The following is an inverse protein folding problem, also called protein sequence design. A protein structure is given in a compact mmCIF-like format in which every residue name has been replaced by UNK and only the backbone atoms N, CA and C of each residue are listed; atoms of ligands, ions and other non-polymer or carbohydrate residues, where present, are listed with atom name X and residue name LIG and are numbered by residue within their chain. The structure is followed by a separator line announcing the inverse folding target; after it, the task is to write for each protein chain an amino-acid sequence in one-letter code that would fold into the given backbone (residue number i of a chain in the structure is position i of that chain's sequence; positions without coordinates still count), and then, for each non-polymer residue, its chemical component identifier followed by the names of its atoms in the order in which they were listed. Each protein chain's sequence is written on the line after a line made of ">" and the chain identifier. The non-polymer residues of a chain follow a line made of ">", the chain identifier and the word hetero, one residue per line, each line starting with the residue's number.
data_IF_606222526155
#
_entry.id   IF_606222526155
#
_cell.length_a   1.000
_cell.length_b   1.000
_cell.length_c   1.000
_cell.angle_alpha   90.00
_cell.angle_beta   90.00
_cell.angle_gamma   90.00
#
_symmetry.space_group_name_H-M   'P 1'
#
loop_
_entity.id
_entity.type
_entity.pdbx_description
1 polymer ?
#
# COMPACT_ATOMS: atom_id res chain seq x y z
N UNK A 1 -0.23 42.06 26.96
CA UNK A 1 -1.46 41.03 28.05
C UNK A 1 -1.65 39.91 26.81
N UNK A 2 -0.82 39.01 26.88
CA UNK A 2 -0.80 37.57 26.21
C UNK A 2 -1.76 36.75 26.84
N UNK A 3 -3.00 36.23 26.78
CA UNK A 3 -4.16 35.92 27.46
C UNK A 3 -3.37 34.23 27.25
N UNK A 4 -2.97 33.75 28.13
CA UNK A 4 -2.65 32.59 28.13
C UNK A 4 -3.67 31.85 28.45
N UNK A 5 -4.18 31.11 27.41
CA UNK A 5 -5.30 29.80 26.78
C UNK A 5 -4.81 28.75 26.89
N UNK A 6 -4.55 28.61 28.71
CA UNK A 6 -4.70 27.20 29.04
C UNK A 6 -6.15 26.26 29.37
N UNK A 7 -6.37 25.48 28.08
CA UNK A 7 -7.53 24.70 28.21
C UNK A 7 -7.38 23.77 29.08
N UNK A 8 -7.83 23.83 30.46
CA UNK A 8 -7.44 22.84 31.23
C UNK A 8 -8.33 21.83 30.55
N UNK A 9 -7.37 20.62 30.24
CA UNK A 9 -7.82 18.94 29.60
C UNK A 9 -8.58 18.33 30.97
N UNK A 10 -9.95 18.83 30.55
CA UNK A 10 -10.68 18.18 31.80
C UNK A 10 -10.80 16.38 32.26
N UNK A 11 -9.60 15.84 32.12
CA UNK A 11 -9.71 14.47 32.36
C UNK A 11 -11.32 14.05 33.22
N UNK A 12 -11.49 12.35 32.52
CA UNK A 12 -12.92 11.92 32.83
C UNK A 12 -12.00 11.06 34.35
N UNK A 13 -12.75 11.15 35.60
CA UNK A 13 -12.70 10.67 36.86
C UNK A 13 -12.57 9.24 36.34
N UNK A 14 -11.51 8.46 36.88
CA UNK A 14 -10.81 7.13 36.98
C UNK A 14 -12.12 6.32 37.06
N UNK A 15 -13.01 6.68 37.84
CA UNK A 15 -14.46 5.59 38.23
C UNK A 15 -15.56 6.46 36.96
N UNK A 16 -15.09 7.46 36.22
CA UNK A 16 -16.13 7.29 34.97
C UNK A 16 -16.63 6.37 33.98
N UNK A 17 -18.04 6.15 33.76
CA UNK A 17 -18.34 4.89 33.12
C UNK A 17 -17.46 4.89 31.77
N UNK A 18 -17.36 3.71 31.61
CA UNK A 18 -16.82 3.61 30.40
C UNK A 18 -17.19 4.05 29.20
N UNK A 19 -18.82 4.36 28.87
CA UNK A 19 -19.30 5.69 27.25
C UNK A 19 -18.80 6.34 28.18
N UNK A 20 -18.32 7.14 29.13
CA UNK A 20 -18.03 8.61 28.83
C UNK A 20 -16.27 8.59 29.33
N UNK A 21 -15.80 7.37 28.99
CA UNK A 21 -14.21 7.43 28.98
C UNK A 21 -13.74 6.99 27.48
N UNK A 22 -15.18 6.29 26.81
CA UNK A 22 -14.81 6.27 25.34
C UNK A 22 -14.87 7.59 24.55
N UNK A 23 -15.69 8.13 24.92
CA UNK A 23 -16.22 9.63 24.56
C UNK A 23 -15.36 10.35 24.37
N UNK A 24 -14.32 10.75 25.62
CA UNK A 24 -13.32 11.18 25.51
C UNK A 24 -12.11 10.56 24.74
N UNK A 25 -11.78 9.45 24.34
CA UNK A 25 -11.35 8.86 23.98
C UNK A 25 -11.27 9.25 22.51
N UNK A 26 -12.28 9.00 21.91
CA UNK A 26 -13.06 8.98 20.67
C UNK A 26 -12.91 10.59 20.44
N UNK A 27 -13.19 11.38 20.49
CA UNK A 27 -12.34 12.69 20.50
C UNK A 27 -10.84 13.13 19.69
N UNK A 28 -10.40 12.29 21.39
CA UNK A 28 -8.93 12.62 20.86
C UNK A 28 -8.54 11.36 19.80
N UNK A 29 -8.91 10.36 19.34
CA UNK A 29 -8.31 9.65 18.50
C UNK A 29 -8.90 10.62 17.21
N UNK A 30 -10.36 11.28 17.23
CA UNK A 30 -9.98 12.06 15.98
C UNK A 30 -9.70 13.46 15.86
N UNK A 31 -9.08 13.78 17.17
CA UNK A 31 -7.57 14.84 16.59
C UNK A 31 -6.73 14.48 16.29
N UNK A 32 -5.87 12.92 16.64
CA UNK A 32 -4.75 12.64 16.20
C UNK A 32 -5.10 11.29 14.79
N UNK A 33 -5.56 11.50 14.61
CA UNK A 33 -6.09 11.15 13.17
C UNK A 33 -6.18 12.22 12.01
N UNK A 34 -6.56 13.19 12.12
CA UNK A 34 -6.47 14.70 11.75
C UNK A 34 -5.29 15.26 11.49
N UNK A 35 -5.09 15.77 12.79
CA UNK A 35 -3.67 16.17 12.75
C UNK A 35 -2.42 15.49 14.01
N UNK A 36 -2.06 14.77 13.46
CA UNK A 36 -1.31 13.93 14.52
C UNK A 36 0.03 14.77 15.05
N UNK A 37 0.90 15.63 14.44
CA UNK A 37 1.93 16.12 14.59
C UNK A 37 1.44 17.60 15.74
N UNK A 38 0.00 17.95 15.59
CA UNK A 38 -0.18 18.86 16.80
C UNK A 38 -0.82 18.27 17.85
N UNK A 39 -0.96 17.29 18.22
CA UNK A 39 -1.44 16.90 19.28
C UNK A 39 -0.44 17.47 20.78
N UNK A 40 -1.00 18.03 21.50
CA UNK A 40 0.14 18.67 22.78
C UNK A 40 0.50 17.27 23.67
N UNK A 41 1.36 17.20 24.34
CA UNK A 41 2.40 16.56 25.19
C UNK A 41 0.61 16.15 26.64
N UNK A 42 0.57 16.83 27.04
CA UNK A 42 -0.49 17.00 27.72
C UNK A 42 -1.50 16.14 27.71
N UNK A 43 -2.72 16.19 26.19
CA UNK A 43 -3.33 15.67 25.95
C UNK A 43 -3.15 14.38 25.17
N UNK A 44 -2.22 13.96 24.68
CA UNK A 44 -1.38 12.58 24.69
C UNK A 44 -1.20 11.66 26.11
N UNK A 45 -1.33 12.24 26.77
CA UNK A 45 -0.85 11.42 28.12
C UNK A 45 -1.81 11.52 28.89
N UNK A 46 -2.87 12.88 29.01
CA UNK A 46 -4.54 12.60 29.56
C UNK A 46 -5.26 11.00 28.34
N UNK A 47 -5.05 10.95 27.08
CA UNK A 47 -5.18 10.23 26.20
C UNK A 47 -5.03 8.87 26.82
N UNK A 48 -3.86 8.61 27.39
CA UNK A 48 -2.85 7.19 27.60
C UNK A 48 -3.48 6.76 29.09
N UNK A 49 -3.47 7.65 29.89
CA UNK A 49 -4.14 7.67 31.25
C UNK A 49 -6.00 7.12 31.08
N UNK A 50 -6.83 7.16 29.93
CA UNK A 50 -7.53 7.32 30.32
C UNK A 50 -7.38 5.77 29.25
N UNK A 51 -6.92 5.67 28.26
CA UNK A 51 -6.82 4.17 27.74
C UNK A 51 -6.73 3.13 28.64
N UNK A 52 -5.56 3.52 29.98
CA UNK A 52 -5.05 2.71 30.47
C UNK A 52 -6.16 2.15 31.69
N UNK A 53 -6.67 3.48 32.30
CA UNK A 53 -7.80 3.18 33.26
C UNK A 53 -9.13 2.23 32.51
N UNK A 54 -9.17 2.42 31.24
CA UNK A 54 -10.40 1.93 30.61
C UNK A 54 -10.55 0.31 30.54
N UNK A 55 -8.87 0.30 30.59
CA UNK A 55 -8.46 -1.62 30.40
C UNK A 55 -8.37 -2.54 31.53
N UNK A 56 -7.99 -1.54 32.78
CA UNK A 56 -8.34 -1.56 34.07
C UNK A 56 -9.21 -0.99 35.18
N UNK A 57 -9.97 -0.52 35.26
CA UNK A 57 -10.95 -0.35 35.96
C UNK A 57 -11.79 -0.94 36.67
N UNK A 58 -11.50 -2.08 36.26
CA UNK A 58 -12.28 -3.71 36.93
C UNK A 58 -11.23 -4.10 38.15
N UNK A 59 -9.96 -3.63 37.97
CA UNK A 59 -8.54 -4.14 39.16
C UNK A 59 -9.03 -3.41 40.49
N UNK A 60 -9.79 -2.45 40.36
CA UNK A 60 -9.41 -1.82 41.17
C UNK A 60 -11.00 -2.08 42.53
N UNK A 61 -12.10 -2.20 41.99
CA UNK A 61 -13.04 -2.47 42.58
C UNK A 61 -14.04 -3.75 42.85
N UNK A 62 -13.21 -4.85 42.21
CA UNK A 62 -13.04 -5.92 42.86
C UNK A 62 -12.42 -6.97 44.11
N UNK A 63 -13.01 -6.48 45.22
CA UNK A 63 -12.59 -7.38 46.42
C UNK A 63 -12.96 -8.67 45.83
N UNK A 64 -12.99 -9.69 45.11
CA UNK A 64 -13.09 -10.60 44.45
C UNK A 64 -12.29 -11.55 44.95
N UNK A 65 -12.32 -12.91 45.35
CA UNK A 65 -11.33 -13.59 45.44
C UNK A 65 -10.47 -14.29 43.74
N UNK A 66 -9.43 -14.50 44.61
CA UNK A 66 -7.95 -14.63 43.14
C UNK A 66 -8.42 -15.63 42.41
N UNK A 67 -9.41 -16.02 42.03
CA UNK A 67 -9.39 -17.66 41.41
C UNK A 67 -10.78 -17.30 39.78
N UNK A 68 -10.99 -15.87 39.67
CA UNK A 68 -12.20 -15.96 38.62
C UNK A 68 -10.91 -15.07 38.10
N UNK A 69 -10.40 -15.68 36.15
CA UNK A 69 -9.64 -14.76 35.59
C UNK A 69 -10.90 -14.51 34.30
N UNK A 70 -11.77 -14.23 34.65
CA UNK A 70 -13.14 -13.68 33.50
C UNK A 70 -13.22 -12.03 33.71
N UNK A 71 -12.63 -10.72 33.69
CA UNK A 71 -13.53 -9.77 33.40
C UNK A 71 -12.50 -8.76 32.46
N UNK A 72 -11.33 -9.07 32.56
CA UNK A 72 -10.04 -7.94 32.35
C UNK A 72 -9.98 -8.35 30.35
N UNK A 73 -10.47 -9.37 30.05
CA UNK A 73 -10.72 -10.21 28.81
C UNK A 73 -11.65 -9.25 28.31
N UNK A 74 -13.08 -9.13 29.02
CA UNK A 74 -14.18 -8.42 28.52
C UNK A 74 -13.82 -6.67 28.07
N UNK A 75 -13.31 -6.30 29.16
CA UNK A 75 -12.93 -4.70 28.73
C UNK A 75 -11.98 -4.68 27.45
N UNK A 76 -11.08 -5.17 27.26
CA UNK A 76 -10.05 -5.08 26.43
C UNK A 76 -10.49 -5.72 25.20
N UNK A 77 -11.26 -6.32 25.11
CA UNK A 77 -12.55 -6.73 23.65
C UNK A 77 -13.04 -5.73 23.35
N UNK A 78 -14.01 -5.18 24.43
CA UNK A 78 -14.78 -3.93 24.05
C UNK A 78 -14.29 -2.78 23.22
N UNK A 79 -12.96 -2.33 23.89
CA UNK A 79 -11.83 -1.29 23.56
C UNK A 79 -11.87 -1.75 22.41
N UNK A 80 -10.84 -2.76 22.25
CA UNK A 80 -10.95 -3.02 20.67
C UNK A 80 -11.89 -3.33 19.63
N UNK A 81 -13.10 -3.26 19.99
CA UNK A 81 -13.89 -3.25 18.90
C UNK A 81 -14.84 -2.13 18.70
N UNK A 82 -14.46 -1.21 19.63
CA UNK A 82 -14.68 0.17 19.62
C UNK A 82 -13.43 1.03 18.84
N UNK A 83 -12.75 0.35 19.02
CA UNK A 83 -11.17 1.08 17.78
C UNK A 83 -11.38 0.56 16.94
N UNK A 84 -12.06 -0.91 16.47
CA UNK A 84 -12.62 -1.12 14.87
C UNK A 84 -13.65 -0.15 14.63
N UNK A 85 -14.40 -0.23 15.11
CA UNK A 85 -15.96 0.53 14.99
C UNK A 85 -15.69 1.96 14.43
N UNK A 86 -14.82 2.85 15.27
CA UNK A 86 -13.82 4.21 14.88
C UNK A 86 -13.03 4.25 13.94
N UNK A 87 -12.67 3.08 13.57
CA UNK A 87 -11.75 3.04 12.12
C UNK A 87 -12.47 3.12 11.23
N UNK A 88 -13.57 1.75 11.19
CA UNK A 88 -14.27 1.77 10.19
C UNK A 88 -15.22 3.47 9.36
N UNK A 89 -15.85 3.88 10.52
CA UNK A 89 -16.36 5.27 10.81
C UNK A 89 -15.49 6.27 9.74
N UNK A 90 -14.25 6.47 10.29
CA UNK A 90 -13.50 7.61 10.14
C UNK A 90 -13.09 6.85 8.32
N UNK A 91 -13.18 5.91 8.29
CA UNK A 91 -13.18 5.65 6.42
C UNK A 91 -13.75 5.85 5.75
N UNK A 92 -15.19 5.70 6.26
CA UNK A 92 -16.35 5.86 5.39
C UNK A 92 -16.50 7.78 5.50
N UNK A 93 -15.68 8.56 6.29
CA UNK A 93 -15.59 9.55 5.90
C UNK A 93 -15.06 10.10 4.49
N UNK A 94 -13.60 8.77 4.74
CA UNK A 94 -12.90 9.69 3.63
C UNK A 94 -13.06 8.84 2.71
N UNK A 95 -13.95 7.64 2.38
CA UNK A 95 -14.89 7.36 1.22
C UNK A 95 -15.65 8.06 0.60
N UNK A 96 -16.37 8.97 1.22
CA UNK A 96 -17.84 10.02 0.97
C UNK A 96 -17.00 11.24 0.38
N UNK A 97 -15.67 11.50 0.91
CA UNK A 97 -14.96 12.54 0.27
C UNK A 97 -14.24 12.63 -0.95
N UNK A 98 -13.81 10.84 -1.27
CA UNK A 98 -13.01 10.18 -2.50
C UNK A 98 -13.93 9.97 -3.92
N UNK A 99 -15.37 10.27 -3.43
CA UNK A 99 -16.18 9.63 -3.93
C UNK A 99 -16.68 10.98 -5.61
N UNK A 100 -16.15 12.14 -5.51
CA UNK A 100 -16.51 13.21 -6.43
C UNK A 100 -14.78 13.01 -7.54
N UNK A 101 -13.97 12.77 -7.07
CA UNK A 101 -12.75 12.20 -7.22
C UNK A 101 -12.22 11.56 -8.11
N UNK A 102 -11.43 11.49 -9.14
CA UNK A 102 -11.02 11.32 -10.38
C UNK A 102 -9.63 11.19 -11.02
N UNK A 103 -8.89 9.91 -11.34
CA UNK A 103 -7.75 9.61 -11.94
C UNK A 103 -6.53 11.05 -11.10
N UNK A 104 -5.72 11.48 -11.49
CA UNK A 104 -5.06 11.93 -10.66
C UNK A 104 -4.85 12.39 -9.11
N UNK A 105 -6.30 13.16 -9.36
CA UNK A 105 -6.48 13.67 -8.31
C UNK A 105 -6.84 13.10 -7.06
N UNK A 106 -7.90 12.11 -7.65
CA UNK A 106 -7.81 10.52 -6.70
C UNK A 106 -6.95 10.30 -6.29
N UNK A 107 -5.65 9.83 -7.06
CA UNK A 107 -4.36 9.21 -6.58
C UNK A 107 -3.81 10.31 -5.42
N UNK A 108 -3.46 11.50 -6.07
CA UNK A 108 -2.92 12.27 -4.88
C UNK A 108 -3.48 12.54 -3.88
N UNK A 109 -4.95 12.30 -3.55
CA UNK A 109 -5.66 12.13 -2.69
C UNK A 109 -5.79 11.58 -1.33
N UNK A 110 -5.75 9.77 -2.28
CA UNK A 110 -5.25 8.55 -1.73
C UNK A 110 -4.41 8.73 -0.91
N UNK A 111 -3.05 9.44 -1.78
CA UNK A 111 -1.77 9.21 -1.05
C UNK A 111 -1.47 9.82 0.01
N UNK A 112 -2.28 10.87 0.09
CA UNK A 112 -2.28 12.21 0.94
C UNK A 112 -2.86 11.55 2.70
N UNK A 113 -4.17 11.19 2.25
CA UNK A 113 -4.68 10.13 3.51
C UNK A 113 -4.54 8.90 3.72
N UNK A 114 -3.53 8.32 3.22
CA UNK A 114 -2.55 7.15 3.29
C UNK A 114 -1.44 7.47 4.13
N UNK A 115 -0.83 8.85 3.86
CA UNK A 115 0.23 9.31 4.90
C UNK A 115 -0.25 9.53 6.28
N UNK A 116 -1.76 10.25 5.94
CA UNK A 116 -1.74 11.25 7.23
C UNK A 116 -2.57 9.92 7.91
N UNK A 117 -3.35 8.87 7.42
CA UNK A 117 -3.87 7.65 8.41
C UNK A 117 -2.81 6.91 8.86
N UNK A 118 -1.78 6.38 8.00
CA UNK A 118 -0.68 5.71 8.73
C UNK A 118 -0.06 6.39 9.69
N UNK A 119 0.04 7.93 9.49
CA UNK A 119 0.56 8.61 10.90
C UNK A 119 0.01 8.55 12.01
N UNK A 120 -1.31 8.69 12.15
CA UNK A 120 -2.11 9.14 12.87
C UNK A 120 -2.70 7.32 13.39
N UNK A 121 -2.19 6.31 12.77
CA UNK A 121 -2.44 4.92 13.38
C UNK A 121 -1.15 4.36 14.35
N UNK A 122 -0.05 5.07 13.57
CA UNK A 122 1.12 5.04 14.54
C UNK A 122 1.24 5.39 15.84
N UNK A 123 0.39 6.82 16.09
CA UNK A 123 0.30 7.41 17.02
C UNK A 123 -1.22 6.46 18.19
N UNK A 124 -2.13 6.17 17.09
CA UNK A 124 -2.89 4.95 18.15
C UNK A 124 -2.34 4.19 18.50
N UNK A 125 -1.49 3.61 18.14
CA UNK A 125 -0.98 2.09 18.24
C UNK A 125 0.07 2.77 19.28
N UNK A 126 0.36 3.58 19.64
CA UNK A 126 1.55 3.74 20.89
C UNK A 126 0.36 3.97 22.38
N UNK A 127 -1.04 4.54 21.89
CA UNK A 127 -1.73 4.99 22.64
C UNK A 127 -2.61 3.74 23.64
N UNK A 128 -2.21 2.74 22.34
CA UNK A 128 -3.22 1.63 22.58
C UNK A 128 -2.24 0.35 23.26
N UNK A 129 -1.03 0.83 23.52
CA UNK A 129 0.38 -0.13 23.69
C UNK A 129 -0.13 -1.30 24.78
N UNK A 130 -0.81 -0.81 26.34
CA UNK A 130 -1.70 -1.12 27.31
C UNK A 130 -2.50 -2.45 26.76
N UNK A 131 -3.62 -2.42 25.49
CA UNK A 131 -4.07 -3.23 24.75
C UNK A 131 -3.31 -4.16 24.02
N UNK A 132 -2.67 -3.28 23.51
CA UNK A 132 -1.80 -4.42 22.22
C UNK A 132 -1.22 -5.11 22.79
N UNK A 133 -0.46 -5.13 24.49
CA UNK A 133 0.53 -5.99 25.56
C UNK A 133 -0.32 -6.96 26.10
N UNK A 134 -1.24 -6.87 26.75
CA UNK A 134 -1.94 -7.11 27.76
C UNK A 134 -3.34 -7.93 26.93
N UNK A 135 -3.89 -7.77 25.95
CA UNK A 135 -5.27 -8.29 25.79
C UNK A 135 -4.80 -8.96 23.76
N UNK A 136 -4.30 -8.05 22.69
CA UNK A 136 -4.27 -8.46 21.96
C UNK A 136 -2.66 -9.29 21.66
N UNK A 137 -1.62 -9.81 22.36
CA UNK A 137 -1.22 -10.61 22.29
C UNK A 137 -1.47 -12.23 22.63
N UNK A 138 -1.81 -12.37 24.32
CA UNK A 138 -2.74 -13.20 25.06
C UNK A 138 -3.53 -13.92 23.71
N UNK A 139 -4.60 -12.96 22.99
CA UNK A 139 -5.40 -13.05 22.01
C UNK A 139 -5.02 -14.18 20.75
N UNK A 140 -4.34 -13.57 20.35
CA UNK A 140 -3.49 -14.15 19.33
C UNK A 140 -2.48 -15.33 19.48
N UNK A 141 -1.69 -14.94 20.81
CA UNK A 141 -0.92 -16.56 21.18
C UNK A 141 -2.03 -18.14 21.31
N UNK A 142 -2.95 -17.25 21.90
CA UNK A 142 -3.96 -18.73 21.95
C UNK A 142 -4.68 -19.02 20.19
N UNK A 143 -4.25 -18.46 19.40
CA UNK A 143 -4.63 -19.26 17.96
C UNK A 143 -6.26 -18.42 17.67
N UNK A 144 -6.46 -16.88 17.75
CA UNK A 144 -7.47 -16.44 17.52
C UNK A 144 -6.87 -15.58 16.38
N UNK A 145 -7.89 -16.14 15.33
CA UNK A 145 -7.35 -15.60 14.00
C UNK A 145 -8.03 -14.14 13.80
N UNK A 146 -8.03 -13.03 12.83
CA UNK A 146 -8.37 -11.88 13.20
C UNK A 146 -8.34 -10.47 13.88
N UNK A 147 -7.62 -10.77 14.73
CA UNK A 147 -6.89 -9.82 16.10
C UNK A 147 -5.23 -9.43 15.85
N UNK A 148 -5.04 -8.22 15.88
CA UNK A 148 -4.15 -7.27 15.58
C UNK A 148 -3.57 -6.50 16.22
N UNK A 149 -2.71 -5.94 16.48
CA UNK A 149 -2.33 -4.82 17.09
C UNK A 149 -3.16 -3.49 16.13
N UNK A 150 -3.08 -2.62 16.83
CA UNK A 150 -4.05 -1.39 16.79
C UNK A 150 -3.65 -0.75 15.61
N UNK A 151 -2.03 -0.51 15.01
CA UNK A 151 -1.49 -0.09 13.43
C UNK A 151 -1.73 -1.18 12.62
N UNK A 152 -1.56 -2.66 13.05
CA UNK A 152 -2.00 -3.62 11.37
C UNK A 152 -3.30 -3.60 11.50
N UNK A 153 -4.24 -3.81 12.82
CA UNK A 153 -5.81 -3.48 12.38
C UNK A 153 -6.35 -2.39 11.33
N UNK A 154 -5.60 -1.06 11.64
CA UNK A 154 -5.35 -0.13 10.85
C UNK A 154 -5.30 -0.02 9.30
N UNK A 155 -4.30 -0.73 9.32
CA UNK A 155 -3.90 -1.54 7.66
C UNK A 155 -4.59 -2.38 6.91
N UNK A 156 -5.53 -3.36 7.65
CA UNK A 156 -6.31 -4.54 7.62
C UNK A 156 -7.27 -3.77 7.45
N UNK A 157 -7.91 -2.66 7.82
CA UNK A 157 -9.16 -1.74 7.93
C UNK A 157 -9.50 -1.05 6.59
N UNK A 158 -8.18 -0.43 6.59
CA UNK A 158 -7.77 0.20 5.22
C UNK A 158 -7.98 -0.85 4.30
N UNK A 159 -7.24 -1.89 4.03
CA UNK A 159 -7.28 -2.83 2.94
C UNK A 159 -8.43 -3.60 2.77
N UNK A 160 -9.27 -3.37 3.88
CA UNK A 160 -10.56 -4.06 2.96
C UNK A 160 -11.85 -3.78 3.29
N UNK A 161 -11.68 -1.88 3.59
CA UNK A 161 -12.77 -1.20 3.45
C UNK A 161 -12.77 0.34 2.62
N UNK A 162 -11.07 0.21 2.16
CA UNK A 162 -11.11 1.58 1.53
C UNK A 162 -10.56 0.67 0.05
N UNK A 163 -9.51 0.13 0.08
CA UNK A 163 -8.98 0.21 -1.34
C UNK A 163 -10.13 -1.24 -2.06
N UNK A 164 -11.00 -1.74 -1.68
CA UNK A 164 -11.59 -1.90 -2.82
C UNK A 164 -12.79 -1.15 -2.63
N UNK A 165 -13.30 0.01 -2.29
CA UNK A 165 -14.16 1.47 -2.87
C UNK A 165 -13.81 1.69 -3.58
N UNK A 166 -12.44 2.32 -4.11
CA UNK A 166 -11.89 3.04 -5.13
C UNK A 166 -11.46 2.01 -6.14
N UNK A 167 -11.19 0.75 -6.12
CA UNK A 167 -11.23 -0.47 -6.86
C UNK A 167 -12.52 -0.31 -7.66
N UNK A 168 -13.77 -0.82 -6.46
CA UNK A 168 -14.75 -1.30 -7.55
C UNK A 168 -15.36 -0.46 -8.24
N UNK A 169 -15.31 0.19 -8.77
CA UNK A 169 -15.90 1.46 -9.62
C UNK A 169 -14.46 1.35 -10.64
N UNK A 170 -15.05 0.43 -11.20
CA UNK A 170 -14.14 0.08 -12.79
C UNK A 170 -12.63 0.03 -12.52
N UNK A 171 -12.28 -0.12 -11.32
CA UNK A 171 -10.51 -0.65 -11.26
C UNK A 171 -9.93 1.28 -11.58
N UNK A 172 -10.70 2.51 -10.74
CA UNK A 172 -10.13 3.82 -11.03
C UNK A 172 -9.19 3.97 -10.54
N UNK A 173 -8.45 3.32 -9.38
CA UNK A 173 -7.08 3.24 -9.14
C UNK A 173 -6.25 2.49 -9.99
N UNK A 174 -6.07 1.57 -10.32
CA UNK A 174 -5.38 0.40 -11.25
C UNK A 174 -5.31 1.17 -12.48
N UNK A 175 -6.18 1.56 -13.06
CA UNK A 175 -5.90 2.35 -14.43
C UNK A 175 -5.53 3.83 -13.80
N UNK A 176 -6.13 4.77 -13.31
CA UNK A 176 -5.08 5.96 -12.95
C UNK A 176 -4.14 5.85 -12.81
N UNK A 177 -2.97 4.72 -12.23
CA UNK A 177 -1.78 4.33 -11.92
C UNK A 177 -1.36 3.98 -13.06
N UNK A 178 -1.86 3.20 -13.81
CA UNK A 178 -1.18 2.80 -15.48
C UNK A 178 -1.39 3.81 -16.07
N UNK A 179 -2.27 4.82 -16.41
CA UNK A 179 -1.88 5.83 -17.09
C UNK A 179 -1.03 7.02 -17.03
N UNK A 180 -0.52 6.89 -15.50
CA UNK A 180 0.28 7.60 -14.79
C UNK A 180 1.40 6.92 -15.47
N UNK A 181 2.35 5.45 -14.92
CA UNK A 181 2.77 4.76 -16.34
C UNK A 181 3.10 5.35 -17.66
N UNK A 182 1.84 5.43 -18.34
CA UNK A 182 1.97 5.25 -19.89
C UNK A 182 2.66 6.68 -20.18
N UNK A 183 1.66 7.71 -19.47
CA UNK A 183 2.08 9.17 -19.55
C UNK A 183 3.61 9.42 -19.56
N UNK A 184 4.12 8.81 -18.15
CA UNK A 184 5.51 8.56 -18.07
C UNK A 184 6.71 8.15 -19.21
N UNK A 185 6.13 7.06 -19.59
CA UNK A 185 6.65 6.75 -20.77
C UNK A 185 6.92 7.38 -22.44
N UNK A 186 5.59 8.41 -22.56
CA UNK A 186 5.61 9.25 -23.37
C UNK A 186 6.37 10.85 -23.06
N UNK A 187 7.11 10.71 -21.79
CA UNK A 187 7.88 11.32 -21.38
C UNK A 187 7.05 12.84 -21.10
N UNK A 188 5.70 12.77 -20.46
CA UNK A 188 5.06 13.95 -20.18
C UNK A 188 5.47 14.04 -18.84
N UNK A 189 5.29 15.63 -18.24
CA UNK A 189 5.36 15.65 -16.88
C UNK A 189 4.73 14.47 -15.81
N UNK A 190 5.20 13.89 -15.46
CA UNK A 190 3.95 13.38 -14.09
C UNK A 190 4.95 13.23 -12.89
N UNK A 191 3.84 13.17 -11.80
CA UNK A 191 4.43 12.67 -10.59
C UNK A 191 5.47 11.68 -10.29
N UNK A 192 6.56 10.98 -10.92
CA UNK A 192 6.92 9.50 -10.74
C UNK A 192 7.16 8.90 -9.13
N UNK A 193 6.69 9.97 -8.00
CA UNK A 193 6.71 9.55 -6.72
C UNK A 193 5.64 8.87 -6.63
N UNK A 194 4.71 9.06 -6.97
CA UNK A 194 3.15 8.26 -7.00
C UNK A 194 2.93 7.16 -7.13
N UNK A 195 3.56 7.03 -8.42
CA UNK A 195 3.81 5.20 -8.67
C UNK A 195 4.07 4.42 -7.84
N UNK A 196 5.28 4.76 -7.20
CA UNK A 196 6.21 4.41 -5.85
C UNK A 196 5.25 4.08 -4.78
N UNK A 197 4.74 5.72 -4.52
CA UNK A 197 3.80 5.47 -3.56
C UNK A 197 2.82 4.24 -3.20
N UNK A 198 2.38 4.36 -4.39
CA UNK A 198 0.67 3.42 -4.74
C UNK A 198 1.73 1.95 -4.18
N UNK A 199 2.76 1.83 -4.91
CA UNK A 199 3.20 0.20 -4.35
C UNK A 199 3.52 -0.29 -3.69
N UNK A 200 4.28 1.03 -2.79
CA UNK A 200 4.44 0.65 -1.33
C UNK A 200 3.39 0.56 -0.40
N UNK A 201 1.98 1.49 -0.81
CA UNK A 201 0.75 1.18 -0.33
C UNK A 201 0.42 -0.22 -0.52
N UNK A 202 0.65 -0.77 -1.81
CA UNK A 202 -0.39 -2.04 -1.60
C UNK A 202 0.81 -3.19 -1.13
N UNK A 203 2.22 -3.28 -0.49
CA UNK A 203 3.06 -3.87 -0.58
C UNK A 203 2.63 -3.90 0.86
N UNK A 204 2.61 -3.04 1.81
CA UNK A 204 2.11 -2.46 2.79
C UNK A 204 0.98 -2.92 3.65
N UNK A 205 -0.21 -2.78 2.75
CA UNK A 205 -1.38 -4.00 2.88
C UNK A 205 -1.79 -5.48 2.89
N UNK A 206 -0.33 -5.80 2.26
CA UNK A 206 -0.08 -7.30 2.02
C UNK A 206 0.52 -8.51 3.70
N UNK A 207 -0.30 -7.93 4.91
CA UNK A 207 -0.31 -8.53 5.89
C UNK A 207 -0.77 -10.35 5.39
N UNK A 208 0.82 -10.98 6.24
CA UNK A 208 0.42 -12.38 6.56
C UNK A 208 0.25 -12.62 7.81
N UNK A 209 -0.88 -13.31 8.26
CA UNK A 209 -1.76 -13.64 9.32
C UNK A 209 -0.82 -14.27 10.59
N UNK A 210 -0.10 -15.31 9.70
CA UNK A 210 0.85 -16.39 10.63
C UNK A 210 2.41 -15.35 11.05
N UNK A 211 3.01 -14.15 10.52
CA UNK A 211 4.14 -13.54 10.38
C UNK A 211 3.61 -12.02 10.09
N UNK A 212 3.21 -11.47 11.57
CA UNK A 212 3.19 -9.69 11.16
C UNK A 212 3.90 -9.03 11.17
N UNK A 213 5.27 -9.53 10.77
CA UNK A 213 6.50 -8.70 9.96
C UNK A 213 6.81 -9.46 8.80
N UNK A 214 6.07 -10.11 8.11
CA UNK A 214 6.12 -10.76 6.79
C UNK A 214 5.07 -9.76 5.84
N UNK A 215 5.81 -9.36 4.46
CA UNK A 215 4.27 -8.77 3.51
C UNK A 215 4.46 -9.76 2.67
N UNK A 216 2.84 -9.61 2.47
CA UNK A 216 2.16 -10.85 1.34
C UNK A 216 2.39 -10.22 0.08
N UNK A 217 2.55 -10.80 -1.22
CA UNK A 217 2.67 -9.87 -2.41
C UNK A 217 1.45 -9.92 -3.17
N UNK A 218 0.20 -11.12 -2.73
CA UNK A 218 -1.10 -11.22 -3.24
C UNK A 218 -1.83 -10.06 -3.51
N UNK A 219 -1.63 -9.02 -2.64
CA UNK A 219 -2.25 -7.69 -2.74
C UNK A 219 -1.81 -6.97 -4.11
N UNK A 220 -0.79 -7.20 -4.11
CA UNK A 220 0.39 -6.57 -5.10
C UNK A 220 -0.08 -6.99 -6.15
N UNK A 221 0.04 -8.29 -6.25
CA UNK A 221 0.05 -9.22 -7.43
C UNK A 221 -1.18 -9.18 -8.05
N UNK A 222 -1.98 -9.24 -7.57
CA UNK A 222 -3.45 -9.16 -7.87
C UNK A 222 -4.10 -7.84 -8.58
N UNK A 223 -3.89 -6.64 -7.63
CA UNK A 223 -4.74 -5.02 -7.81
C UNK A 223 -3.69 -4.27 -9.33
N UNK A 224 -2.56 -5.11 -8.75
CA UNK A 224 -1.38 -4.07 -10.01
C UNK A 224 -0.63 -5.11 -10.76
N UNK A 225 0.35 -5.43 -10.43
CA UNK A 225 1.47 -6.51 -11.25
C UNK A 225 0.89 -6.79 -12.35
N UNK A 226 -0.55 -7.92 -12.42
CA UNK A 226 -1.09 -8.38 -13.65
C UNK A 226 -1.59 -7.24 -14.30
N UNK A 227 -2.20 -6.28 -13.99
CA UNK A 227 -2.77 -5.67 -14.86
C UNK A 227 -1.51 -4.58 -15.66
N UNK A 228 -0.46 -4.04 -14.44
CA UNK A 228 0.87 -3.43 -15.36
C UNK A 228 1.57 -4.25 -16.01
N UNK A 229 1.37 -6.05 -16.11
CA UNK A 229 2.33 -6.71 -17.16
C UNK A 229 1.38 -6.25 -18.20
N UNK A 230 -0.01 -6.91 -18.24
CA UNK A 230 -0.86 -6.84 -19.80
C UNK A 230 -0.91 -5.56 -20.41
N UNK A 231 -0.76 -4.15 -19.61
CA UNK A 231 -0.88 -2.58 -19.83
C UNK A 231 0.74 -2.56 -20.60
N UNK A 232 1.89 -3.17 -20.11
CA UNK A 232 2.87 -3.13 -20.63
C UNK A 232 3.20 -3.98 -21.62
N UNK A 233 2.42 -5.22 -21.88
CA UNK A 233 2.49 -5.70 -23.01
C UNK A 233 2.05 -5.26 -24.42
N UNK A 234 0.65 -5.24 -24.20
CA UNK A 234 0.20 -3.87 -24.88
C UNK A 234 0.86 -2.90 -25.44
N UNK A 235 1.46 -1.98 -24.52
CA UNK A 235 2.06 -1.17 -25.29
C UNK A 235 3.23 -1.19 -25.81
N UNK A 236 4.21 -1.79 -25.75
CA UNK A 236 5.09 -2.38 -26.56
C UNK A 236 4.79 -3.51 -27.70
N UNK A 237 3.86 -4.11 -28.06
CA UNK A 237 3.08 -4.50 -28.98
C UNK A 237 3.11 -3.34 -30.21
N UNK A 238 1.93 -2.31 -29.95
CA UNK A 238 2.03 -1.52 -30.91
C UNK A 238 3.01 -0.86 -30.75
N UNK A 239 4.14 -0.47 -30.27
CA UNK A 239 4.84 0.38 -30.31
C UNK A 239 5.76 -0.21 -31.04
N UNK A 240 6.16 -1.44 -30.76
CA UNK A 240 6.67 -2.16 -31.59
C UNK A 240 6.20 -2.74 -33.01
N UNK A 241 4.96 -2.55 -33.37
CA UNK A 241 4.18 -2.50 -35.16
C UNK A 241 4.96 -0.81 -35.42
N UNK A 242 4.04 -0.08 -35.07
CA UNK A 242 4.43 0.97 -35.67
C UNK A 242 6.13 1.47 -35.68
N UNK A 243 7.16 1.27 -35.20
CA UNK A 243 8.19 0.77 -35.14
C UNK A 243 8.60 0.17 -36.34
N UNK A 244 8.20 -0.63 -36.83
CA UNK A 244 8.75 -1.69 -37.61
C UNK A 244 7.82 -1.26 -39.33
N UNK A 245 7.13 -0.50 -38.81
CA UNK A 245 6.49 0.18 -40.37
C UNK A 245 7.06 1.25 -40.44
N UNK A 246 7.77 1.68 -40.15
CA UNK A 246 8.27 3.09 -40.21
C UNK A 246 9.62 2.83 -40.57
N UNK A 247 10.56 2.08 -39.92
CA UNK A 247 11.81 1.99 -39.55
C UNK A 247 12.79 0.88 -39.86
N UNK A 248 13.57 0.46 -40.25
CA UNK A 248 14.96 -0.49 -40.36
C UNK A 248 14.52 -1.46 -39.34
N UNK A 249 14.68 -3.13 -39.45
CA UNK A 249 14.91 -4.00 -38.27
C UNK A 249 16.32 -3.61 -37.59
N UNK A 250 17.14 -3.38 -38.41
CA UNK A 250 18.19 -2.85 -37.25
C UNK A 250 18.23 -1.59 -36.59
N UNK A 251 17.35 -0.52 -36.91
CA UNK A 251 17.25 0.06 -36.24
C UNK A 251 15.94 -0.11 -35.03
N UNK A 252 15.06 -1.46 -35.44
CA UNK A 252 14.46 -1.70 -34.27
C UNK A 252 15.08 -2.93 -33.16
N UNK A 253 15.82 -3.50 -33.23
CA UNK A 253 17.28 -4.32 -32.57
C UNK A 253 17.26 -3.40 -31.99
N UNK A 254 18.33 -1.90 -32.19
CA UNK A 254 18.79 -0.70 -31.44
C UNK A 254 17.63 -0.16 -30.31
N UNK A 255 16.45 0.26 -30.67
CA UNK A 255 15.64 0.33 -30.43
C UNK A 255 15.13 -0.29 -28.88
N UNK A 256 14.99 -2.12 -29.28
CA UNK A 256 14.45 -2.64 -28.55
C UNK A 256 15.44 -2.75 -27.68
N UNK A 257 16.96 -2.90 -27.36
CA UNK A 257 17.85 -2.95 -26.03
C UNK A 257 17.61 -1.81 -25.80
N UNK A 258 17.56 -0.32 -25.89
CA UNK A 258 16.96 0.30 -25.45
C UNK A 258 15.57 0.46 -24.24
N UNK A 259 14.68 -0.14 -25.07
CA UNK A 259 13.27 0.11 -24.24
C UNK A 259 13.30 -1.07 -23.37
N UNK A 260 13.92 -2.09 -23.66
CA UNK A 260 14.57 -2.90 -22.20
C UNK A 260 15.13 -2.43 -20.93
N UNK A 261 16.36 -1.72 -21.40
CA UNK A 261 17.02 -0.43 -20.60
C UNK A 261 16.35 -0.04 -19.65
N UNK A 262 15.64 1.04 -20.30
CA UNK A 262 14.75 1.51 -19.65
C UNK A 262 13.61 1.40 -18.89
N UNK A 263 12.71 0.09 -19.07
CA UNK A 263 11.77 -0.35 -18.66
C UNK A 263 12.78 -0.96 -17.52
N UNK A 264 13.55 -1.60 -17.54
CA UNK A 264 14.62 -2.46 -16.10
C UNK A 264 14.68 -1.25 -15.25
N UNK A 265 15.22 0.14 -15.60
CA UNK A 265 15.90 1.11 -14.72
C UNK A 265 14.27 1.43 -13.76
N UNK A 266 13.22 1.35 -15.02
CA UNK A 266 11.87 1.96 -14.54
C UNK A 266 11.54 1.07 -12.82
N UNK A 267 11.29 -0.46 -13.67
CA UNK A 267 11.40 -1.33 -12.39
C UNK A 267 12.01 -1.33 -11.06
N UNK A 268 13.10 -1.26 -11.36
CA UNK A 268 14.01 -1.06 -10.51
C UNK A 268 14.06 0.68 -9.47
N UNK A 269 13.37 1.59 -10.06
CA UNK A 269 13.24 2.71 -9.20
C UNK A 269 11.66 2.48 -8.42
N UNK A 270 10.62 2.47 -9.13
CA UNK A 270 9.42 2.18 -9.04
C UNK A 270 8.45 1.19 -8.55
N UNK A 271 9.17 0.10 -8.68
CA UNK A 271 8.31 -1.54 -8.34
C UNK A 271 8.78 -1.95 -7.18
N UNK A 272 8.44 -3.25 -6.88
CA UNK A 272 9.12 -4.05 -6.20
C UNK A 272 10.00 -5.18 -6.99
N UNK A 273 11.06 -5.83 -6.28
CA UNK A 273 12.00 -6.20 -7.09
C UNK A 273 11.41 -7.86 -7.31
N UNK A 274 10.48 -7.98 -7.24
CA UNK A 274 9.75 -9.45 -7.39
C UNK A 274 9.10 -9.06 -8.86
N UNK A 275 8.63 -7.89 -9.69
CA UNK A 275 8.42 -7.52 -10.44
C UNK A 275 9.32 -7.45 -11.41
N UNK A 276 10.47 -7.14 -11.47
CA UNK A 276 11.60 -6.75 -12.56
C UNK A 276 11.76 -8.08 -13.30
N UNK A 277 11.64 -9.61 -12.82
CA UNK A 277 11.13 -10.71 -13.80
C UNK A 277 10.62 -10.93 -14.52
N UNK A 278 9.20 -11.08 -13.74
CA UNK A 278 8.18 -10.90 -14.93
C UNK A 278 8.42 -10.07 -15.77
N UNK A 279 8.19 -9.09 -15.47
CA UNK A 279 8.36 -7.68 -16.45
C UNK A 279 9.43 -7.76 -17.59
N UNK A 280 10.50 -8.25 -17.24
CA UNK A 280 11.71 -8.34 -18.29
C UNK A 280 11.05 -9.33 -19.16
N UNK A 281 10.89 -10.49 -18.37
CA UNK A 281 10.26 -11.45 -19.63
C UNK A 281 8.99 -11.44 -20.19
N UNK A 282 8.12 -10.79 -20.15
CA UNK A 282 6.80 -10.09 -21.24
C UNK A 282 7.74 -9.10 -21.72
N UNK A 283 8.52 -8.06 -21.80
CA UNK A 283 8.77 -7.21 -22.53
C UNK A 283 9.75 -8.06 -23.43
N UNK A 284 10.43 -9.30 -23.29
CA UNK A 284 11.47 -9.84 -24.11
C UNK A 284 10.07 -10.75 -25.16
N UNK A 285 9.08 -11.01 -24.42
CA UNK A 285 8.34 -11.93 -25.11
C UNK A 285 7.88 -10.94 -26.16
N UNK A 286 7.11 -9.87 -25.62
CA UNK A 286 6.54 -9.13 -27.23
C UNK A 286 7.95 -8.58 -28.11
N UNK A 287 8.50 -8.18 -27.57
CA UNK A 287 9.63 -7.16 -28.73
C UNK A 287 10.37 -7.98 -29.35
N UNK A 288 10.55 -9.53 -28.62
CA UNK A 288 12.25 -10.16 -29.17
C UNK A 288 10.85 -11.59 -29.82
N UNK A 289 10.07 -12.19 -29.17
CA UNK A 289 9.98 -13.32 -29.53
C UNK A 289 9.10 -13.24 -30.52
N UNK A 290 7.91 -12.92 -30.50
CA UNK A 290 6.82 -12.13 -31.59
C UNK A 290 7.49 -12.13 -32.81
N UNK A 291 8.42 -10.99 -33.05
CA UNK A 291 9.26 -10.70 -34.14
C UNK A 291 10.39 -11.88 -34.41
N UNK A 292 10.58 -12.48 -33.48
CA UNK A 292 11.54 -13.32 -33.77
C UNK A 292 11.94 -14.01 -35.30
N UNK A 293 11.09 -14.25 -35.99
CA UNK A 293 11.59 -15.08 -37.49
C UNK A 293 11.24 -13.59 -38.50
N UNK A 294 11.37 -12.21 -38.46
CA UNK A 294 11.68 -11.40 -39.12
C UNK A 294 12.88 -11.06 -38.55
N UNK A 295 13.35 -10.85 -37.36
CA UNK A 295 14.87 -10.95 -36.58
C UNK A 295 15.64 -11.65 -37.76
N UNK A 296 15.76 -12.49 -37.49
CA UNK A 296 16.21 -14.08 -37.62
C UNK A 296 16.47 -13.74 -39.28
N UNK A 297 15.46 -13.70 -40.08
CA UNK A 297 15.53 -13.43 -41.77
C UNK A 297 16.26 -12.37 -41.89
N UNK A 298 16.12 -11.01 -41.43
CA UNK A 298 17.48 -10.46 -41.52
C UNK A 298 18.57 -9.98 -41.29
N UNK A 299 18.68 -10.98 -39.82
CA UNK A 299 20.28 -11.72 -39.60
C UNK A 299 20.82 -12.21 -41.20
N UNK A 300 20.14 -12.97 -41.65
CA UNK A 300 20.16 -14.19 -43.21
C UNK A 300 20.39 -12.30 -43.87
N UNK A 301 19.92 -11.89 -44.28
CA UNK A 301 20.05 -10.41 -45.32
C UNK A 301 21.21 -9.93 -44.89
N UNK A 302 21.80 -9.45 -43.72
CA UNK A 302 22.69 -8.71 -43.53
C UNK A 302 24.04 -8.99 -43.08
N UNK A 303 24.23 -10.69 -43.02
CA UNK A 303 25.53 -11.67 -43.05
C UNK A 303 26.80 -10.97 -43.98
N UNK A 304 25.96 -11.08 -44.96
CA UNK A 304 26.91 -10.41 -45.76
C UNK A 304 27.78 -9.36 -46.07
N UNK A 305 27.59 -8.06 -45.22
CA UNK A 305 27.58 -6.40 -44.73
C UNK A 305 27.70 -5.96 -43.98
N UNK A 306 27.23 -6.53 -42.47
CA UNK A 306 27.51 -5.50 -41.35
C UNK A 306 27.67 -6.80 -40.51
N UNK A 307 28.97 -6.97 -40.08
CA UNK A 307 29.25 -7.86 -39.02
C UNK A 307 28.82 -7.30 -37.10
N UNK A 308 28.97 -6.14 -37.07
CA UNK A 308 28.60 -5.45 -36.06
C UNK A 308 26.81 -5.52 -35.19
N UNK A 309 26.20 -5.12 -36.31
CA UNK A 309 24.63 -5.19 -35.95
C UNK A 309 24.26 -6.93 -36.18
N UNK A 310 24.75 -7.67 -36.66
CA UNK A 310 24.37 -9.69 -36.70
C UNK A 310 24.99 -9.77 -35.49
N UNK A 311 25.84 -9.56 -34.85
CA UNK A 311 26.46 -9.86 -33.72
C UNK A 311 25.40 -9.07 -32.16
N UNK A 312 24.63 -8.23 -32.99
CA UNK A 312 23.64 -7.50 -31.92
C UNK A 312 22.72 -8.46 -31.97
N UNK A 313 21.80 -8.83 -33.24
CA UNK A 313 20.85 -9.54 -33.15
C UNK A 313 20.87 -10.85 -32.88
N UNK A 314 21.94 -11.77 -33.06
CA UNK A 314 22.53 -12.68 -32.18
C UNK A 314 22.69 -12.64 -30.49
N UNK A 315 23.07 -11.58 -30.39
CA UNK A 315 22.90 -11.29 -28.59
C UNK A 315 21.69 -11.25 -28.23
N UNK A 316 20.56 -10.66 -28.82
CA UNK A 316 19.18 -9.97 -28.80
C UNK A 316 18.86 -11.33 -28.66
N UNK A 317 18.96 -12.36 -29.37
CA UNK A 317 17.84 -13.44 -29.74
C UNK A 317 19.21 -15.08 -28.43
N UNK A 318 19.76 -14.61 -28.71
CA UNK A 318 20.50 -15.37 -27.33
C UNK A 318 19.97 -15.32 -26.28
N UNK A 319 19.70 -14.02 -25.56
CA UNK A 319 18.87 -13.64 -24.65
C UNK A 319 17.70 -14.17 -24.04
N UNK A 320 16.97 -14.28 -25.27
CA UNK A 320 15.61 -14.93 -25.20
C UNK A 320 15.69 -16.62 -24.53
N UNK A 321 17.16 -17.02 -25.31
CA UNK A 321 16.84 -18.70 -24.98
C UNK A 321 16.74 -18.56 -23.43
N UNK A 322 17.45 -18.10 -22.69
CA UNK A 322 17.65 -17.98 -21.33
C UNK A 322 16.16 -17.89 -20.86
N UNK A 323 15.07 -17.22 -21.25
CA UNK A 323 13.76 -17.31 -20.94
C UNK A 323 13.23 -18.84 -20.78
N UNK A 324 13.22 -19.46 -21.71
CA UNK A 324 12.47 -20.45 -22.57
C UNK A 324 12.90 -21.97 -21.45
N UNK A 325 14.04 -21.85 -20.62
CA UNK A 325 15.08 -23.04 -19.84
C UNK A 325 14.34 -22.88 -18.27
#
# INVERSE_FOLDING_TARGET
>A
MASNNSSTILLPHPDADAATQWAFLEEGLHHMMNEPQKVPYPKYMSLYTVSYNYCTTLKIHGGGKPNEVRDGSFMGRDLYEKVTDFLEKYLDTLKAASESLRDDELLRYYMKEWDRYTAGAQYMNRLFTYLNRHWVKPQRDRGKEGVYPVYILALVQWGTHFLPHIQSDRSKFTRATLRLVERHRKGQEADQTLVKKVVDTLLSLGIDETDLQKTTLVEYQEHFETAFLRATEKHYDAEAENFLAENTLIDYVKKVEEWLRVEGERADRDLDASTKKPLMSTCKGVLIQRHRKRIEEGVQSLADHEEEDVQRMHALLARTSDVLA
#
